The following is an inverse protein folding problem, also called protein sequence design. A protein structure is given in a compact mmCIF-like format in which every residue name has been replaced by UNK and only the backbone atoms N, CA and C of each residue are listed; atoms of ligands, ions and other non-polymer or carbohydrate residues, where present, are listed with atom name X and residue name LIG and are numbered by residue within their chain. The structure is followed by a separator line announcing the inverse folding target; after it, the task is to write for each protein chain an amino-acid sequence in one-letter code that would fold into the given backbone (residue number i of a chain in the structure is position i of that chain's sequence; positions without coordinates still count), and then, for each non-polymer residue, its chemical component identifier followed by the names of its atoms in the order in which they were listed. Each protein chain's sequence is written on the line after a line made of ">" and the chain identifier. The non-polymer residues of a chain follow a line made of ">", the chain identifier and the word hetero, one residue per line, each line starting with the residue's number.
data_IF_892954823499
#
_entry.id   IF_892954823499
#
_cell.length_a   1.000
_cell.length_b   1.000
_cell.length_c   1.000
_cell.angle_alpha   90.00
_cell.angle_beta   90.00
_cell.angle_gamma   90.00
#
_symmetry.space_group_name_H-M   'P 1'
#
loop_
_entity.id
_entity.type
_entity.pdbx_description
1 polymer ?
#
# COMPACT_ATOMS: atom_id res chain seq x y z
N UNK A 1 28.01 -18.62 1.94
CA UNK A 1 26.82 -19.59 1.18
C UNK A 1 25.86 -19.23 1.56
N UNK A 2 25.72 -18.50 -0.20
CA UNK A 2 24.52 -17.96 -0.77
C UNK A 2 23.32 -18.98 -0.54
N UNK A 3 22.07 -18.11 0.03
CA UNK A 3 20.75 -19.46 0.11
C UNK A 3 20.11 -19.16 -1.46
N UNK A 4 19.78 -20.11 -2.33
CA UNK A 4 19.49 -20.28 -3.54
C UNK A 4 17.72 -20.16 -3.20
N UNK A 5 17.01 -19.38 -3.19
CA UNK A 5 15.49 -19.51 -3.26
C UNK A 5 15.18 -19.31 -4.15
N UNK A 6 14.64 -20.55 -5.17
CA UNK A 6 14.10 -20.50 -6.60
C UNK A 6 12.94 -21.20 -6.63
N UNK A 7 12.07 -19.85 -7.21
CA UNK A 7 10.34 -20.32 -7.22
C UNK A 7 10.42 -21.15 -8.88
N UNK A 8 9.95 -22.58 -8.81
CA UNK A 8 9.44 -22.94 -10.05
C UNK A 8 7.78 -23.09 -10.37
N UNK A 9 7.84 -22.45 -11.23
CA UNK A 9 6.36 -22.20 -12.09
C UNK A 9 6.43 -23.82 -13.05
N UNK A 10 5.94 -24.81 -12.70
CA UNK A 10 5.84 -26.07 -13.76
C UNK A 10 5.00 -25.63 -14.62
N UNK A 11 4.96 -25.62 -16.20
CA UNK A 11 4.25 -25.76 -16.98
C UNK A 11 4.00 -27.19 -17.11
N UNK A 12 3.05 -28.21 -16.77
CA UNK A 12 2.90 -29.59 -17.79
C UNK A 12 2.49 -29.61 -19.17
N UNK A 13 2.93 -29.42 -20.15
CA UNK A 13 2.38 -30.03 -21.41
C UNK A 13 1.44 -31.06 -21.54
N UNK A 14 0.67 -30.68 -22.00
CA UNK A 14 -0.37 -32.26 -22.45
C UNK A 14 -0.98 -32.05 -23.71
N UNK A 15 -0.44 -32.58 -24.93
CA UNK A 15 -1.26 -33.08 -26.16
C UNK A 15 -1.89 -34.06 -26.81
N UNK A 16 -3.03 -33.84 -26.12
CA UNK A 16 -3.92 -35.11 -26.93
C UNK A 16 -5.48 -34.41 -27.30
N UNK A 17 -5.55 -34.76 -29.15
CA UNK A 17 -6.60 -34.77 -29.49
C UNK A 17 -8.37 -35.22 -29.24
N UNK A 18 -9.54 -34.19 -29.25
CA UNK A 18 -10.59 -35.12 -29.68
C UNK A 18 -11.80 -33.68 -29.46
N UNK A 19 -11.86 -33.45 -30.90
CA UNK A 19 -13.55 -32.04 -30.83
C UNK A 19 -14.95 -33.19 -29.97
N UNK A 20 -16.01 -32.32 -29.75
CA UNK A 20 -17.37 -31.81 -30.14
C UNK A 20 -17.71 -30.57 -29.59
N UNK A 21 -18.87 -30.63 -30.35
CA UNK A 21 -19.48 -29.42 -29.37
C UNK A 21 -20.25 -29.09 -28.60
N UNK A 22 -20.58 -28.11 -27.76
CA UNK A 22 -22.19 -27.19 -27.67
C UNK A 22 -22.13 -27.36 -25.53
N UNK A 23 -22.32 -26.64 -24.90
CA UNK A 23 -23.09 -26.10 -23.93
C UNK A 23 -23.42 -26.61 -22.80
N UNK A 24 -23.34 -25.37 -22.11
CA UNK A 24 -23.60 -25.49 -20.05
C UNK A 24 -22.72 -25.71 -19.32
N UNK A 25 -22.55 -24.76 -18.40
CA UNK A 25 -22.02 -24.47 -17.05
C UNK A 25 -23.03 -25.16 -15.81
N UNK A 26 -22.95 -26.02 -14.84
CA UNK A 26 -21.82 -25.04 -14.20
C UNK A 26 -21.05 -26.08 -12.99
N UNK A 27 -20.22 -25.36 -12.07
CA UNK A 27 -20.02 -25.96 -10.83
C UNK A 27 -19.21 -27.20 -10.20
N UNK A 28 -18.02 -27.22 -10.28
CA UNK A 28 -17.57 -27.85 -9.09
C UNK A 28 -15.69 -28.29 -9.19
N UNK A 29 -14.88 -27.80 -8.84
CA UNK A 29 -13.68 -27.92 -8.40
C UNK A 29 -13.01 -27.06 -7.34
N UNK A 30 -13.44 -27.35 -6.35
CA UNK A 30 -12.85 -26.83 -4.93
C UNK A 30 -12.27 -27.94 -3.80
N UNK A 31 -12.33 -29.22 -3.80
CA UNK A 31 -12.38 -30.18 -3.27
C UNK A 31 -11.30 -31.29 -3.20
N UNK A 32 -10.20 -30.98 -4.17
CA UNK A 32 -9.00 -31.74 -4.50
C UNK A 32 -7.61 -31.74 -3.70
N UNK A 33 -7.03 -30.38 -3.20
CA UNK A 33 -5.91 -29.81 -3.25
C UNK A 33 -5.66 -30.09 -1.84
N UNK A 34 -6.58 -30.54 -0.44
CA UNK A 34 -6.18 -30.63 0.57
C UNK A 34 -5.96 -31.92 1.48
N UNK A 35 -5.71 -33.42 0.72
CA UNK A 35 -5.13 -34.21 0.99
C UNK A 35 -3.58 -34.45 1.05
N UNK A 36 -2.77 -33.66 0.41
CA UNK A 36 -1.57 -34.00 0.28
C UNK A 36 -0.11 -33.30 1.37
N UNK A 37 -0.64 -33.19 2.00
CA UNK A 37 0.44 -32.21 3.03
C UNK A 37 0.30 -32.65 4.73
N UNK A 38 -0.18 -33.93 4.90
CA UNK A 38 -0.34 -34.16 5.83
C UNK A 38 1.02 -35.51 7.03
N UNK A 39 1.92 -35.99 5.67
CA UNK A 39 3.30 -36.93 5.92
C UNK A 39 4.29 -36.37 5.40
N UNK A 40 5.07 -35.66 6.16
CA UNK A 40 6.28 -35.59 6.65
C UNK A 40 6.63 -34.97 7.56
N UNK A 41 6.94 -35.54 8.61
CA UNK A 41 7.16 -34.86 9.99
C UNK A 41 9.31 -34.58 10.39
N UNK A 42 9.65 -33.59 10.49
CA UNK A 42 11.08 -33.24 11.91
C UNK A 42 12.49 -33.15 10.93
N UNK A 43 12.56 -31.94 11.03
CA UNK A 43 14.10 -30.96 10.90
C UNK A 43 13.75 -30.25 12.07
N UNK A 44 14.82 -29.64 12.67
CA UNK A 44 14.69 -28.65 13.88
C UNK A 44 15.61 -27.17 13.55
N UNK A 45 13.90 -26.75 13.75
CA UNK A 45 14.51 -24.84 12.84
C UNK A 45 15.03 -24.48 14.63
N UNK A 46 16.40 -23.43 14.00
CA UNK A 46 16.71 -22.39 15.12
C UNK A 46 15.82 -21.07 14.95
N UNK A 47 14.81 -20.70 15.50
CA UNK A 47 14.13 -19.43 15.23
C UNK A 47 14.33 -18.05 15.84
N UNK A 48 13.98 -17.03 15.53
CA UNK A 48 13.08 -16.76 14.24
C UNK A 48 13.66 -15.45 13.97
N UNK A 49 14.11 -14.94 12.40
CA UNK A 49 13.32 -13.68 12.15
C UNK A 49 12.87 -14.52 10.50
N UNK A 50 11.62 -14.19 10.47
CA UNK A 50 10.60 -14.35 9.52
C UNK A 50 9.34 -15.27 9.53
N UNK A 51 8.53 -14.71 10.01
CA UNK A 51 7.05 -15.36 10.06
C UNK A 51 6.55 -14.00 9.59
N UNK A 52 6.08 -14.75 8.16
CA UNK A 52 5.19 -14.49 7.31
C UNK A 52 3.67 -15.15 8.49
N UNK A 53 2.99 -13.83 8.99
CA UNK A 53 1.61 -14.69 8.93
C UNK A 53 0.58 -14.48 8.09
N UNK A 54 -0.34 -15.69 8.18
CA UNK A 54 -1.66 -16.31 7.61
C UNK A 54 -2.05 -14.98 7.40
N UNK A 55 -2.77 -14.19 6.07
CA UNK A 55 -4.07 -14.05 6.03
C UNK A 55 -5.38 -14.97 6.28
N UNK A 56 -5.79 -14.53 7.49
CA UNK A 56 -7.19 -15.11 7.75
C UNK A 56 -7.85 -14.28 7.06
N UNK A 57 -8.69 -14.67 6.41
CA UNK A 57 -9.73 -14.93 5.19
C UNK A 57 -11.31 -14.44 6.49
N UNK A 58 -11.02 -12.55 7.08
CA UNK A 58 -12.54 -12.36 7.58
C UNK A 58 -13.33 -11.97 6.84
N UNK A 59 -14.64 -12.16 6.93
CA UNK A 59 -15.54 -12.36 5.34
C UNK A 59 -15.83 -10.43 5.41
N UNK A 60 -15.66 -10.28 3.68
CA UNK A 60 -16.02 -9.21 3.34
C UNK A 60 -17.43 -8.30 4.04
N UNK A 61 -17.39 -7.55 5.02
CA UNK A 61 -18.37 -6.81 5.25
C UNK A 61 -17.39 -5.45 4.40
N UNK A 62 -18.04 -4.70 3.52
CA UNK A 62 -17.67 -3.43 2.84
C UNK A 62 -17.46 -2.49 3.35
N UNK A 63 -16.41 -2.39 4.02
CA UNK A 63 -15.95 -1.02 4.50
C UNK A 63 -16.40 0.31 3.54
N UNK A 64 -16.76 1.07 3.80
CA UNK A 64 -17.25 2.18 2.98
C UNK A 64 -16.31 3.63 3.27
N UNK A 65 -15.67 3.21 3.92
CA UNK A 65 -14.67 4.91 4.24
C UNK A 65 -13.05 4.05 3.75
N UNK A 66 -12.76 5.34 2.42
CA UNK A 66 -11.67 5.01 1.71
C UNK A 66 -10.11 5.63 2.01
N UNK A 67 -10.19 6.29 3.39
CA UNK A 67 -9.43 6.83 3.83
C UNK A 67 -8.39 6.81 4.58
N UNK A 68 -7.55 5.38 3.98
CA UNK A 68 -6.45 4.80 4.21
C UNK A 68 -5.59 3.86 2.73
N UNK A 69 -5.02 5.18 2.10
CA UNK A 69 -3.96 4.94 1.52
C UNK A 69 -2.56 5.75 1.21
N UNK A 70 -1.54 5.08 1.85
CA UNK A 70 -0.07 5.55 1.52
C UNK A 70 0.50 6.29 2.76
N UNK A 71 1.67 5.73 3.46
CA UNK A 71 2.29 6.03 4.03
C UNK A 71 3.62 4.97 4.77
N UNK A 72 4.54 4.76 3.28
CA UNK A 72 5.68 3.26 3.79
C UNK A 72 6.68 3.93 4.75
N UNK A 73 7.14 5.10 5.52
CA UNK A 73 7.78 5.87 6.63
C UNK A 73 6.76 5.26 7.91
N UNK A 74 6.11 5.66 7.51
CA UNK A 74 4.95 5.10 9.28
C UNK A 74 5.18 3.71 9.44
N UNK A 75 4.54 2.82 8.21
CA UNK A 75 4.36 1.67 8.51
C UNK A 75 5.86 1.16 8.97
N UNK A 76 7.13 1.61 8.31
CA UNK A 76 8.27 0.83 8.91
C UNK A 76 8.19 1.04 10.59
N UNK A 77 8.48 2.35 10.74
CA UNK A 77 8.52 2.60 12.26
C UNK A 77 7.55 1.97 13.17
N UNK A 78 5.75 2.66 12.63
CA UNK A 78 4.74 1.40 13.18
C UNK A 78 4.91 -0.17 13.56
N UNK A 79 5.19 -0.78 12.60
CA UNK A 79 5.96 -2.05 12.81
C UNK A 79 7.05 -2.38 13.75
N UNK A 80 7.70 -1.95 13.74
CA UNK A 80 9.02 -2.25 14.91
C UNK A 80 8.60 -1.71 16.41
N UNK A 81 7.54 -0.78 16.39
CA UNK A 81 7.17 0.11 17.79
C UNK A 81 5.84 -1.08 17.99
N UNK A 82 5.32 -1.54 17.15
CA UNK A 82 3.90 -2.53 17.69
C UNK A 82 4.41 -3.74 18.14
N UNK A 83 5.43 -4.24 17.25
CA UNK A 83 6.59 -5.59 17.77
C UNK A 83 6.83 -5.14 19.13
N UNK A 84 7.84 -4.24 19.06
CA UNK A 84 8.63 -4.12 20.68
C UNK A 84 7.11 -3.93 21.46
N UNK A 85 5.57 -2.90 21.40
CA UNK A 85 5.09 -3.06 22.66
C UNK A 85 4.22 -4.51 22.46
N UNK A 86 3.83 -4.76 21.88
CA UNK A 86 3.91 -6.73 21.57
C UNK A 86 4.42 -7.29 22.53
N UNK A 87 5.67 -7.48 22.05
CA UNK A 87 6.59 -8.48 22.86
C UNK A 87 6.57 -8.00 24.70
N UNK A 88 5.95 -6.27 24.82
CA UNK A 88 6.67 -6.37 26.16
C UNK A 88 5.71 -6.48 26.61
N UNK A 89 4.49 -6.34 26.09
CA UNK A 89 2.87 -6.73 26.63
C UNK A 89 2.42 -8.33 26.68
N UNK A 90 3.55 -9.50 26.84
CA UNK A 90 3.30 -10.45 26.59
C UNK A 90 2.68 -11.32 25.78
N UNK A 91 2.50 -10.38 24.70
CA UNK A 91 1.59 -11.01 23.56
C UNK A 91 -0.08 -10.71 23.84
N UNK A 92 -0.16 -9.73 24.55
CA UNK A 92 -1.56 -9.29 24.93
C UNK A 92 -1.70 -7.78 24.46
N UNK A 93 -2.82 -7.90 23.73
CA UNK A 93 -3.04 -6.51 22.87
C UNK A 93 -3.74 -5.56 23.61
N UNK A 94 -2.93 -4.47 23.37
CA UNK A 94 -2.67 -3.22 24.65
C UNK A 94 -2.46 -1.74 23.93
N UNK A 95 -2.95 -0.79 25.01
CA UNK A 95 -2.78 0.69 24.30
C UNK A 95 -1.22 1.33 24.86
N UNK A 96 -0.26 1.53 23.99
CA UNK A 96 0.78 1.91 24.52
C UNK A 96 0.77 3.24 24.58
N UNK A 97 1.19 4.34 25.20
CA UNK A 97 1.28 5.51 25.10
C UNK A 97 3.15 5.74 24.89
N UNK A 98 3.78 6.24 23.73
CA UNK A 98 4.92 6.46 23.27
C UNK A 98 4.89 7.67 23.52
N UNK A 99 6.33 8.29 24.36
CA UNK A 99 6.77 9.47 24.09
C UNK A 99 7.60 9.93 22.44
N UNK A 100 6.85 10.85 22.28
CA UNK A 100 7.92 10.46 20.47
C UNK A 100 8.76 11.63 20.77
N UNK A 101 8.03 12.93 21.13
CA UNK A 101 9.08 13.85 20.98
C UNK A 101 8.15 15.37 22.42
N UNK A 102 8.87 16.43 22.75
CA UNK A 102 7.98 17.03 24.20
C UNK A 102 6.79 17.30 23.71
N UNK A 103 5.74 17.12 24.25
CA UNK A 103 4.78 17.86 23.85
C UNK A 103 3.58 16.69 23.27
N UNK A 104 4.22 15.96 22.34
CA UNK A 104 3.95 15.14 21.47
C UNK A 104 3.85 13.37 22.41
N UNK A 105 2.65 13.16 22.25
CA UNK A 105 2.18 11.82 22.86
C UNK A 105 1.56 10.75 21.62
N UNK A 106 2.48 9.59 21.14
CA UNK A 106 1.77 8.57 20.32
C UNK A 106 0.84 7.88 21.16
N UNK A 107 -0.41 7.58 21.07
CA UNK A 107 -1.02 6.07 21.45
C UNK A 107 -1.63 5.06 20.24
N UNK A 108 -0.39 3.91 20.30
CA UNK A 108 -0.56 2.71 19.82
C UNK A 108 -1.71 1.68 20.36
N UNK A 109 -2.34 1.75 19.08
CA UNK A 109 -3.71 0.79 19.74
C UNK A 109 -3.35 -1.03 18.85
N UNK A 110 -3.65 -1.97 19.25
CA UNK A 110 -3.06 -3.46 19.32
C UNK A 110 -4.56 -4.34 19.19
N UNK A 111 -5.35 -4.04 20.31
CA UNK A 111 -7.11 -4.49 20.68
C UNK A 111 -7.60 -4.00 18.90
N UNK A 112 -8.07 -5.37 17.94
CA UNK A 112 -8.99 -5.07 17.43
C UNK A 112 -10.01 -4.09 17.34
N UNK A 113 -10.86 -4.67 18.60
CA UNK A 113 -12.15 -3.87 19.23
C UNK A 113 -11.79 -2.39 19.46
N UNK A 114 -10.98 -2.08 20.19
CA UNK A 114 -10.69 -0.65 20.54
C UNK A 114 -10.28 0.35 18.76
N UNK A 115 -9.52 -0.46 18.04
CA UNK A 115 -9.67 -0.19 16.58
C UNK A 115 -10.77 0.10 15.82
N UNK A 116 -11.73 -0.61 15.85
CA UNK A 116 -12.92 -0.46 15.45
C UNK A 116 -14.00 0.39 16.07
N UNK A 117 -13.72 0.61 17.22
CA UNK A 117 -14.14 1.58 17.99
C UNK A 117 -13.64 2.69 17.37
N UNK A 118 -12.29 2.85 17.24
CA UNK A 118 -11.64 4.41 16.84
C UNK A 118 -12.36 5.04 15.56
N UNK A 119 -12.68 4.05 14.43
CA UNK A 119 -12.60 3.94 12.90
C UNK A 119 -13.95 4.49 13.07
N UNK A 120 -15.25 4.08 13.85
CA UNK A 120 -16.47 4.86 14.25
C UNK A 120 -16.58 5.70 14.54
N UNK A 121 -15.46 6.18 15.43
CA UNK A 121 -15.58 7.99 15.22
C UNK A 121 -14.48 8.46 14.71
N UNK A 122 -14.05 7.96 13.48
CA UNK A 122 -12.63 8.52 12.73
C UNK A 122 -13.30 10.05 12.46
N UNK A 123 -14.64 10.84 12.53
CA UNK A 123 -14.66 11.99 12.17
C UNK A 123 -13.95 12.85 13.62
N UNK A 124 -13.44 12.48 14.70
CA UNK A 124 -13.06 13.15 15.37
C UNK A 124 -11.36 13.24 15.53
N UNK A 125 -11.11 12.41 14.66
CA UNK A 125 -9.38 12.19 14.33
C UNK A 125 -9.16 13.99 13.42
N UNK A 126 -8.51 14.14 13.75
CA UNK A 126 -7.58 15.41 12.90
C UNK A 126 -6.45 14.77 12.48
N UNK A 127 -6.22 14.62 10.93
CA UNK A 127 -4.90 13.94 10.32
C UNK A 127 -4.36 15.60 9.74
N UNK A 128 -4.92 16.21 9.51
CA UNK A 128 -4.35 17.82 9.15
C UNK A 128 -2.98 18.46 9.61
N UNK A 129 -2.80 17.99 10.71
CA UNK A 129 -1.29 18.59 11.56
C UNK A 129 -0.42 17.78 11.03
N UNK A 130 -0.48 16.40 10.85
CA UNK A 130 0.10 15.71 9.91
C UNK A 130 0.63 15.18 8.73
N UNK A 131 -0.72 15.95 7.73
CA UNK A 131 0.10 16.32 6.68
C UNK A 131 0.36 17.16 6.10
N UNK A 132 0.14 18.36 7.10
CA UNK A 132 0.90 19.70 6.98
C UNK A 132 2.16 19.39 7.28
N UNK A 133 3.19 19.11 7.89
CA UNK A 133 4.24 18.48 9.09
C UNK A 133 4.57 17.71 7.66
N UNK A 134 4.51 16.65 7.15
CA UNK A 134 4.58 16.22 5.96
C UNK A 134 5.07 17.21 4.61
N UNK A 135 3.78 17.67 4.45
CA UNK A 135 3.78 18.42 3.10
C UNK A 135 5.03 19.62 3.28
N UNK A 136 5.10 20.35 4.22
CA UNK A 136 5.74 20.92 4.72
C UNK A 136 7.60 20.80 4.79
N UNK A 137 8.25 19.77 5.61
CA UNK A 137 9.32 18.84 5.38
C UNK A 137 9.84 18.52 4.06
N UNK A 138 8.76 17.54 4.00
CA UNK A 138 9.27 16.44 3.15
C UNK A 138 8.86 16.85 1.66
N UNK A 139 8.03 17.69 1.29
CA UNK A 139 7.70 18.26 0.05
C UNK A 139 8.25 19.54 -0.17
N UNK A 140 8.70 20.15 0.80
CA UNK A 140 8.86 21.25 0.51
C UNK A 140 7.97 22.57 0.33
N UNK A 141 6.40 22.30 0.42
CA UNK A 141 5.44 22.78 0.76
C UNK A 141 6.14 24.39 1.68
N UNK A 142 5.48 25.65 1.08
CA UNK A 142 6.27 27.25 1.29
C UNK A 142 5.00 27.20 2.97
N UNK A 143 5.13 28.02 3.93
CA UNK A 143 4.39 27.96 5.16
C UNK A 143 2.70 28.53 4.73
N UNK A 144 2.81 29.47 3.89
CA UNK A 144 1.84 30.20 3.12
C UNK A 144 0.69 28.85 2.81
N UNK A 145 1.32 28.10 1.99
CA UNK A 145 0.39 27.23 1.27
C UNK A 145 0.38 26.43 1.84
N UNK A 146 1.18 25.56 3.00
CA UNK A 146 0.96 24.59 4.16
C UNK A 146 -0.32 24.94 4.86
N UNK A 147 0.10 26.58 5.27
CA UNK A 147 -1.54 27.31 6.30
C UNK A 147 -2.76 27.00 5.54
N UNK A 148 -3.04 27.00 4.31
CA UNK A 148 -4.34 26.63 3.61
C UNK A 148 -5.00 25.32 4.25
N UNK A 149 -4.00 24.32 4.61
CA UNK A 149 -4.78 23.00 4.65
C UNK A 149 -4.88 23.17 5.91
N UNK A 150 -4.54 23.78 6.92
CA UNK A 150 -5.02 24.37 8.68
C UNK A 150 -6.06 25.05 8.53
N UNK A 151 -6.41 26.14 7.61
CA UNK A 151 -7.13 27.07 7.86
C UNK A 151 -8.78 26.20 7.31
N UNK A 152 -8.72 25.34 6.18
CA UNK A 152 -9.68 24.37 5.99
C UNK A 152 -10.11 23.86 6.95
N UNK A 153 -11.20 24.30 7.66
CA UNK A 153 -12.08 23.18 8.62
C UNK A 153 -13.15 22.90 7.96
N UNK A 154 -13.73 22.75 6.85
CA UNK A 154 -14.98 22.76 5.87
C UNK A 154 -15.22 20.98 6.15
N UNK A 155 -14.69 20.72 5.69
CA UNK A 155 -14.20 19.13 5.68
C UNK A 155 -14.29 19.16 4.26
N UNK A 156 -14.59 17.55 3.70
CA UNK A 156 -14.79 16.82 2.71
C UNK A 156 -15.75 16.50 1.60
N UNK A 157 -17.06 17.00 2.43
CA UNK A 157 -18.18 16.57 2.15
C UNK A 157 -18.81 17.79 1.11
N UNK A 158 -19.41 17.91 0.32
CA UNK A 158 -20.33 19.15 -0.47
C UNK A 158 -20.98 20.23 0.16
N UNK A 159 -21.33 20.26 1.37
CA UNK A 159 -22.01 20.88 2.90
C UNK A 159 -20.71 21.31 3.49
N UNK A 160 -20.17 22.33 3.82
CA UNK A 160 -19.37 22.13 4.82
C UNK A 160 -19.68 21.63 6.05
N UNK A 161 -18.72 21.54 7.11
CA UNK A 161 -19.41 21.30 8.77
C UNK A 161 -19.89 22.48 9.16
N UNK A 162 -21.23 21.90 10.17
CA UNK A 162 -21.65 22.85 10.80
C UNK A 162 -20.75 23.95 11.85
N UNK A 163 -21.00 25.42 11.82
CA UNK A 163 -20.58 26.28 12.67
C UNK A 163 -18.79 26.66 11.95
N UNK A 164 -18.56 25.81 10.44
CA UNK A 164 -17.56 26.29 9.79
C UNK A 164 -18.27 26.99 8.38
N UNK A 165 -17.01 28.07 8.09
CA UNK A 165 -17.58 28.74 6.60
C UNK A 165 -15.66 29.16 6.33
N UNK A 166 -15.75 28.35 5.32
CA UNK A 166 -14.56 29.01 4.26
C UNK A 166 -15.04 29.23 2.80
N UNK A 167 -14.32 30.43 1.79
CA UNK A 167 -14.82 30.53 0.54
C UNK A 167 -14.50 29.08 -0.26
N UNK A 168 -15.56 28.74 -1.42
CA UNK A 168 -14.98 27.14 -2.21
C UNK A 168 -13.71 27.17 -2.87
N UNK A 169 -13.25 27.95 -3.20
CA UNK A 169 -11.60 28.01 -3.48
C UNK A 169 -11.12 27.89 -2.50
N UNK A 170 -11.18 27.82 -1.24
CA UNK A 170 -10.25 27.42 -0.31
C UNK A 170 -10.31 26.28 0.55
N UNK A 171 -11.49 25.56 0.04
CA UNK A 171 -11.79 24.20 0.82
C UNK A 171 -10.65 23.04 0.04
N UNK A 172 -9.38 23.33 0.35
CA UNK A 172 -8.75 22.81 -0.11
C UNK A 172 -8.85 21.25 -0.17
N UNK A 173 -9.46 20.44 1.36
CA UNK A 173 -9.78 18.76 1.31
C UNK A 173 -11.13 18.55 0.82
N UNK A 174 -12.14 19.27 0.93
CA UNK A 174 -13.43 19.03 -0.43
C UNK A 174 -12.33 18.79 -2.29
N UNK A 175 -11.96 19.99 -2.32
CA UNK A 175 -10.65 19.26 -3.72
C UNK A 175 -10.05 18.68 -4.03
N UNK A 176 -9.30 17.94 -3.24
CA UNK A 176 -8.32 16.79 -3.42
C UNK A 176 -9.31 15.20 -3.34
N UNK A 177 -10.51 15.58 -2.36
CA UNK A 177 -11.47 14.33 -2.41
C UNK A 177 -12.00 14.15 -3.15
N UNK A 178 -12.90 15.21 -3.70
CA UNK A 178 -13.23 15.07 -5.29
C UNK A 178 -12.39 14.79 -6.37
N UNK A 179 -11.69 15.48 -6.82
CA UNK A 179 -9.87 14.85 -7.39
C UNK A 179 -9.74 13.41 -7.12
N UNK A 180 -9.13 12.61 -6.13
CA UNK A 180 -9.47 11.51 -5.71
C UNK A 180 -10.64 10.63 -5.97
N UNK A 181 -11.45 11.12 -5.67
CA UNK A 181 -13.09 10.16 -6.39
C UNK A 181 -12.78 9.81 -7.36
N UNK A 182 -12.72 11.23 -8.72
CA UNK A 182 -13.06 11.04 -9.14
C UNK A 182 -11.97 9.93 -10.60
N UNK A 183 -10.79 10.26 -9.70
CA UNK A 183 -9.65 9.63 -10.63
C UNK A 183 -9.14 8.10 -10.59
N UNK A 184 -9.67 7.44 -8.65
CA UNK A 184 -9.22 6.54 -8.33
C UNK A 184 -10.68 5.90 -7.91
N UNK A 185 -11.53 5.92 -8.10
CA UNK A 185 -13.09 5.31 -7.48
C UNK A 185 -13.79 4.91 -9.07
N UNK A 186 -14.26 2.94 -9.38
CA UNK A 186 -14.58 3.06 -10.08
C UNK A 186 -14.52 3.68 -11.77
N UNK A 187 -15.28 3.88 -12.58
CA UNK A 187 -15.22 3.84 -13.65
C UNK A 187 -13.84 5.30 -14.28
N UNK A 188 -13.60 5.99 -13.15
CA UNK A 188 -12.61 7.11 -12.58
C UNK A 188 -11.23 6.42 -13.12
N UNK A 189 -10.56 5.00 -12.34
CA UNK A 189 -9.74 4.27 -12.36
C UNK A 189 -9.48 3.67 -13.33
N UNK A 190 -10.15 3.27 -14.18
CA UNK A 190 -10.13 1.96 -15.47
C UNK A 190 -9.45 2.80 -15.89
N UNK A 191 -9.02 3.94 -16.86
CA UNK A 191 -8.41 4.48 -17.71
C UNK A 191 -6.81 4.23 -17.30
N UNK A 192 -6.25 4.16 -16.25
CA UNK A 192 -5.16 4.85 -15.72
C UNK A 192 -4.77 3.23 -15.00
N UNK A 193 -5.56 2.97 -14.64
CA UNK A 193 -5.18 0.93 -14.58
C UNK A 193 -4.80 0.21 -15.79
N UNK A 194 -5.73 0.62 -16.54
CA UNK A 194 -5.63 0.18 -18.49
C UNK A 194 -3.94 0.19 -18.74
N UNK A 195 -3.61 1.63 -18.74
CA UNK A 195 -2.31 2.25 -18.89
C UNK A 195 -1.26 1.36 -18.17
N UNK A 196 -1.47 1.28 -16.56
CA UNK A 196 -0.19 0.68 -16.15
C UNK A 196 -0.05 -0.68 -16.46
N UNK A 197 -1.33 -1.39 -16.27
CA UNK A 197 -1.35 -2.68 -17.50
C UNK A 197 -0.34 -3.11 -18.36
N UNK A 198 -0.58 -2.30 -19.67
CA UNK A 198 0.18 -2.14 -20.86
C UNK A 198 1.38 -1.89 -20.43
N UNK A 199 1.67 -0.78 -19.57
CA UNK A 199 2.84 -0.25 -18.96
C UNK A 199 4.03 -1.27 -18.46
N UNK A 200 3.14 -1.98 -17.55
CA UNK A 200 4.05 -3.23 -16.92
C UNK A 200 4.11 -4.74 -17.23
N UNK A 201 2.94 -4.29 -18.39
CA UNK A 201 3.39 -5.78 -19.44
C UNK A 201 4.42 -5.58 -20.61
N UNK A 202 4.56 -4.60 -21.03
CA UNK A 202 5.87 -4.24 -22.01
C UNK A 202 7.31 -3.80 -21.08
N UNK A 203 7.09 -4.02 -19.85
CA UNK A 203 8.62 -3.90 -18.86
C UNK A 203 8.78 -5.25 -18.77
N UNK A 204 7.42 -6.06 -18.28
CA UNK A 204 7.81 -7.51 -17.63
C UNK A 204 8.28 -8.35 -19.17
N UNK A 205 8.28 -8.16 -20.51
CA UNK A 205 8.46 -8.47 -21.49
C UNK A 205 9.99 -8.88 -21.64
N UNK A 206 10.71 -7.83 -21.17
CA UNK A 206 12.13 -8.61 -21.03
C UNK A 206 12.93 -9.53 -20.32
N UNK A 207 11.74 -9.65 -18.94
CA UNK A 207 12.38 -11.05 -18.48
C UNK A 207 11.79 -11.94 -19.25
N UNK A 208 10.42 -12.22 -20.19
CA UNK A 208 10.28 -13.18 -20.62
C UNK A 208 11.42 -14.04 -21.68
N UNK A 209 12.68 -14.39 -21.11
CA UNK A 209 13.92 -15.31 -21.70
C UNK A 209 13.81 -16.31 -21.65
N UNK A 210 14.59 -17.54 -22.56
CA UNK A 210 14.74 -18.73 -22.64
C UNK A 210 15.36 -19.05 -21.71
N UNK A 211 16.11 -17.94 -20.90
CA UNK A 211 17.39 -18.46 -20.00
C UNK A 211 17.23 -17.92 -18.79
N UNK A 212 18.28 -18.66 -18.01
CA UNK A 212 17.86 -17.77 -16.39
C UNK A 212 18.75 -16.23 -16.06
N UNK A 213 17.96 -15.68 -16.65
CA UNK A 213 18.68 -14.07 -16.20
C UNK A 213 19.35 -14.11 -14.54
N UNK A 214 20.23 -13.00 -14.33
CA UNK A 214 21.09 -13.18 -13.14
C UNK A 214 20.91 -11.30 -12.60
N UNK A 215 20.21 -10.97 -11.63
CA UNK A 215 19.38 -10.03 -11.03
C UNK A 215 20.44 -9.42 -10.03
N UNK A 216 21.50 -8.77 -10.01
CA UNK A 216 22.17 -7.91 -8.94
C UNK A 216 21.36 -7.76 -7.72
N UNK A 217 19.90 -7.21 -7.57
CA UNK A 217 18.87 -6.67 -6.77
C UNK A 217 17.64 -6.91 -7.43
N UNK A 218 17.05 -7.88 -6.81
CA UNK A 218 15.73 -8.18 -7.05
C UNK A 218 14.79 -6.90 -7.06
N UNK A 219 15.23 -6.84 -5.63
CA UNK A 219 14.21 -5.55 -5.38
C UNK A 219 14.24 -4.41 -5.55
N UNK A 220 15.42 -3.61 -6.18
CA UNK A 220 15.24 -2.35 -6.82
C UNK A 220 14.89 -3.13 -8.44
N UNK A 221 14.96 -3.54 -9.55
CA UNK A 221 14.73 -3.80 -10.49
C UNK A 221 13.06 -4.24 -10.19
N UNK A 222 11.94 -4.84 -9.39
CA UNK A 222 10.66 -4.86 -8.90
C UNK A 222 10.49 -2.71 -8.96
N UNK A 223 11.05 -2.21 -7.53
CA UNK A 223 10.88 -1.37 -7.71
C UNK A 223 10.60 -0.36 -8.86
N UNK A 224 11.74 -0.14 -9.82
CA UNK A 224 11.97 0.02 -11.41
C UNK A 224 11.19 -0.14 -12.08
N UNK A 225 10.68 -1.46 -12.24
CA UNK A 225 9.66 -2.12 -13.13
C UNK A 225 8.41 -1.42 -12.92
N UNK A 226 7.75 -1.68 -11.61
CA UNK A 226 6.62 -1.11 -11.28
C UNK A 226 6.39 0.17 -11.05
N UNK A 227 7.29 1.02 -10.75
CA UNK A 227 7.14 2.82 -10.04
C UNK A 227 7.74 3.01 -12.00
N UNK A 228 8.26 2.67 -12.75
CA UNK A 228 8.09 3.54 -14.14
C UNK A 228 6.62 3.34 -14.85
N UNK A 229 6.03 1.95 -14.75
CA UNK A 229 4.56 1.83 -15.34
C UNK A 229 3.55 2.62 -14.78
N UNK A 230 4.14 2.56 -13.14
CA UNK A 230 3.16 3.88 -12.50
C UNK A 230 2.93 5.48 -13.11
N UNK A 231 4.48 5.43 -12.93
CA UNK A 231 4.70 6.97 -13.69
C UNK A 231 4.00 7.40 -15.00
N UNK A 232 4.31 6.07 -15.78
CA UNK A 232 4.00 6.20 -17.33
C UNK A 232 2.51 6.32 -17.43
N UNK A 233 1.58 5.38 -16.20
CA UNK A 233 0.60 5.19 -16.13
C UNK A 233 -0.18 6.63 -15.88
N UNK A 234 0.18 7.26 -14.77
CA UNK A 234 -0.23 8.62 -14.43
C UNK A 234 0.41 9.79 -15.45
N UNK A 235 1.21 10.04 -15.33
CA UNK A 235 2.30 11.09 -16.52
C UNK A 235 2.34 11.11 -17.79
N UNK A 236 2.47 9.88 -18.49
CA UNK A 236 2.28 9.67 -19.97
C UNK A 236 3.81 9.18 -19.85
N UNK A 237 4.41 8.54 -21.02
CA UNK A 237 5.43 7.97 -21.31
C UNK A 237 6.63 9.11 -20.92
N UNK A 238 5.77 10.08 -21.98
CA UNK A 238 7.02 11.17 -22.18
C UNK A 238 7.64 12.07 -20.84
N UNK A 239 7.34 11.95 -19.79
CA UNK A 239 7.95 11.80 -18.31
C UNK A 239 8.89 11.19 -18.19
N UNK A 240 8.98 9.92 -18.49
CA UNK A 240 10.48 9.10 -17.85
C UNK A 240 11.19 9.43 -19.31
N UNK A 241 10.47 9.78 -20.45
CA UNK A 241 11.93 9.83 -21.60
C UNK A 241 12.60 11.55 -21.12
N UNK A 242 11.75 12.61 -20.82
CA UNK A 242 12.76 13.85 -20.19
C UNK A 242 13.45 13.55 -18.87
N UNK A 243 12.98 12.64 -17.47
CA UNK A 243 13.56 12.30 -16.75
C UNK A 243 14.07 10.91 -16.48
N UNK A 244 14.66 10.42 -17.19
CA UNK A 244 15.15 8.99 -17.36
C UNK A 244 15.52 8.25 -15.49
N UNK A 245 15.86 9.31 -15.14
CA UNK A 245 16.51 8.72 -13.46
C UNK A 245 15.63 8.97 -12.36
N UNK A 246 14.39 9.51 -12.95
CA UNK A 246 13.43 9.91 -11.76
C UNK A 246 13.10 8.45 -10.75
N UNK A 247 13.00 7.73 -11.41
CA UNK A 247 12.54 6.68 -10.63
C UNK A 247 13.56 5.99 -9.34
N UNK A 248 14.97 6.18 -9.93
CA UNK A 248 16.31 6.18 -9.00
C UNK A 248 16.01 7.35 -8.24
N UNK A 249 15.82 8.36 -8.41
CA UNK A 249 16.31 9.82 -7.85
C UNK A 249 15.09 9.76 -6.64
N UNK A 250 13.36 9.58 -7.16
CA UNK A 250 12.70 8.91 -6.05
C UNK A 250 13.01 8.44 -5.00
N UNK A 251 13.24 6.93 -5.39
CA UNK A 251 13.93 5.89 -4.04
C UNK A 251 14.89 6.89 -3.69
N UNK A 252 15.74 6.92 -3.64
CA UNK A 252 16.75 7.92 -3.47
C UNK A 252 16.34 8.81 -2.56
N UNK A 253 15.35 9.61 -2.71
CA UNK A 253 14.66 10.60 -1.69
C UNK A 253 13.81 10.22 -0.90
N UNK A 254 12.79 8.80 -1.18
CA UNK A 254 12.13 7.91 -0.26
C UNK A 254 12.61 7.73 0.86
N UNK A 255 13.73 7.14 0.98
CA UNK A 255 15.14 6.60 2.22
C UNK A 255 15.47 7.97 3.17
N UNK A 256 15.41 9.66 2.06
CA UNK A 256 15.66 10.61 2.92
C UNK A 256 14.18 10.96 4.15
N UNK A 257 13.52 10.65 3.51
CA UNK A 257 11.73 10.93 4.36
C UNK A 257 12.12 10.90 5.65
N UNK A 258 12.38 9.54 6.31
CA UNK A 258 12.47 9.78 8.13
C UNK A 258 13.31 10.65 8.35
N UNK A 259 14.68 11.61 7.54
CA UNK A 259 15.23 11.89 8.52
C UNK A 259 14.84 13.54 8.10
N UNK A 260 14.28 13.86 7.04
CA UNK A 260 13.24 15.47 7.32
C UNK A 260 12.22 15.71 7.87
N UNK A 261 11.40 14.14 7.87
CA UNK A 261 10.47 14.21 9.08
C UNK A 261 10.68 14.70 10.46
N UNK A 262 11.97 14.42 11.13
CA UNK A 262 12.44 14.65 12.62
C UNK A 262 11.89 16.08 13.24
#
# INVERSE_FOLDING_TARGET
>A
MPINMGLCVGHRDCHTVGCIRSSTCPVSLHASISRQWKDTTQVPIPNPLLWSYPSAAVGHERCSNPSCVSDRVCFMLVLELTAMVWRSNNGKPTVARVPMLPGINVYLYQDPDIIERIWKVSSSLDFRPMAVHFLRNACGLSRESANLYLHDKTGMNAKPLPGTSCPEHMRVYRKIYESDRQALIGPGLEPTLQRFIDAFSRRMAVFTATEWIEMEDFWACIQHTVAAAEMEAIFGPKFLEMHPDFISLFFEYDRLIPSLLK
#
